data_IF_282340656101
#
_entry.id   IF_282340656101
#
_cell.length_a   1.000
_cell.length_b   1.000
_cell.length_c   1.000
_cell.angle_alpha   90.00
_cell.angle_beta   90.00
_cell.angle_gamma   90.00
#
_symmetry.space_group_name_H-M   'P 1'
#
loop_
_entity.id
_entity.type
_entity.pdbx_description
1 polymer ?
#
# COMPACT_ATOMS: atom_id res chain seq x y z
N UNK A 1 -0.68 -20.55 15.51
CA UNK A 1 -1.29 -18.71 15.36
C UNK A 1 -2.05 -18.80 15.58
N UNK A 2 -2.14 -18.01 16.73
CA UNK A 2 -3.17 -17.24 17.31
C UNK A 2 -3.61 -15.41 16.89
N UNK A 3 -4.78 -15.09 16.35
CA UNK A 3 -4.76 -13.86 15.44
C UNK A 3 -5.26 -12.99 17.14
N UNK A 4 -4.55 -12.04 17.37
CA UNK A 4 -4.53 -10.99 18.70
C UNK A 4 -5.70 -9.95 17.66
N UNK A 5 -6.68 -10.19 17.80
CA UNK A 5 -8.26 -9.26 17.39
C UNK A 5 -8.70 -9.04 18.83
N UNK A 6 -8.92 -7.39 18.86
CA UNK A 6 -9.52 -6.34 19.50
C UNK A 6 -10.90 -6.71 19.83
N UNK A 7 -11.38 -6.51 20.62
CA UNK A 7 -12.69 -6.95 20.72
C UNK A 7 -13.97 -6.48 19.75
N UNK A 8 -13.40 -4.77 19.40
CA UNK A 8 -14.09 -4.07 18.59
C UNK A 8 -13.90 -4.66 17.16
N UNK A 9 -12.77 -5.37 16.79
CA UNK A 9 -12.64 -5.77 15.17
C UNK A 9 -13.67 -7.19 15.04
N UNK A 10 -13.65 -8.02 16.32
CA UNK A 10 -14.48 -8.86 16.22
C UNK A 10 -16.34 -8.33 15.79
N UNK A 11 -16.17 -8.04 16.93
CA UNK A 11 -17.60 -7.21 16.52
C UNK A 11 -18.32 -6.61 15.11
N UNK A 12 -17.10 -5.56 14.50
CA UNK A 12 -16.79 -5.42 13.24
C UNK A 12 -17.38 -6.15 12.02
N UNK A 13 -16.52 -7.46 12.06
CA UNK A 13 -16.57 -8.47 11.37
C UNK A 13 -17.88 -9.13 11.32
N UNK A 14 -18.22 -9.59 12.31
CA UNK A 14 -19.67 -10.26 12.65
C UNK A 14 -20.81 -9.45 11.84
N UNK A 15 -20.62 -8.44 11.98
CA UNK A 15 -21.77 -7.24 11.37
C UNK A 15 -21.42 -7.18 10.33
N UNK A 16 -20.57 -6.76 9.75
CA UNK A 16 -20.15 -7.13 8.42
C UNK A 16 -20.73 -8.52 7.65
N UNK A 17 -20.15 -9.30 8.55
CA UNK A 17 -20.19 -11.28 7.79
C UNK A 17 -22.19 -11.00 7.49
N UNK A 18 -23.01 -10.84 8.73
CA UNK A 18 -24.23 -10.89 8.78
C UNK A 18 -25.05 -9.82 7.96
N UNK A 19 -24.37 -8.64 7.33
CA UNK A 19 -25.07 -7.46 6.30
C UNK A 19 -24.90 -8.49 4.80
N UNK A 20 -23.79 -8.93 5.10
CA UNK A 20 -23.10 -9.42 3.25
C UNK A 20 -23.48 -10.74 3.26
N UNK A 21 -24.21 -11.81 4.32
CA UNK A 21 -24.29 -13.28 4.42
C UNK A 21 -22.95 -14.25 3.93
N UNK A 22 -22.63 -13.55 4.62
CA UNK A 22 -21.05 -14.35 4.41
C UNK A 22 -20.54 -14.56 5.88
N UNK A 23 -19.76 -15.70 5.76
CA UNK A 23 -19.25 -15.94 7.12
C UNK A 23 -18.06 -14.83 7.46
N UNK A 24 -17.85 -14.59 9.16
CA UNK A 24 -17.16 -13.56 10.21
C UNK A 24 -15.87 -14.54 9.28
N UNK A 25 -14.93 -15.23 9.29
CA UNK A 25 -13.84 -16.00 8.62
C UNK A 25 -13.47 -15.69 7.37
N UNK A 26 -14.91 -14.91 6.27
CA UNK A 26 -14.42 -15.01 5.19
C UNK A 26 -14.25 -13.49 4.65
N UNK A 27 -14.99 -12.44 5.85
CA UNK A 27 -14.45 -10.82 5.92
C UNK A 27 -13.10 -10.92 6.45
N UNK A 28 -13.04 -11.92 7.77
CA UNK A 28 -11.38 -11.57 8.01
C UNK A 28 -10.26 -12.04 7.09
N UNK A 29 -10.42 -12.68 6.27
CA UNK A 29 -9.72 -13.26 5.22
C UNK A 29 -9.53 -12.33 3.99
N UNK A 30 -10.32 -11.74 3.80
CA UNK A 30 -11.08 -10.70 2.94
C UNK A 30 -10.40 -9.14 3.06
N UNK A 31 -10.54 -9.10 4.42
CA UNK A 31 -9.67 -7.66 4.86
C UNK A 31 -7.75 -8.09 5.32
N UNK A 32 -8.09 -9.11 5.60
CA UNK A 32 -5.91 -9.55 6.02
C UNK A 32 -5.31 -10.09 4.36
N UNK A 33 -6.47 -10.40 3.60
CA UNK A 33 -5.61 -10.36 1.87
C UNK A 33 -5.64 -8.39 1.36
N UNK A 34 -6.53 -7.74 1.55
CA UNK A 34 -6.39 -6.44 1.46
C UNK A 34 -5.34 -5.60 1.79
N UNK A 35 -5.23 -6.08 3.56
CA UNK A 35 -3.96 -5.46 4.38
C UNK A 35 -2.80 -5.98 3.87
N UNK A 36 -2.91 -6.81 3.36
CA UNK A 36 -1.21 -7.68 2.67
C UNK A 36 -0.93 -6.89 1.10
N UNK A 37 -2.01 -6.52 0.07
CA UNK A 37 -1.72 -6.51 -0.61
C UNK A 37 -1.20 -4.86 -1.03
N UNK A 38 -1.51 -4.27 0.19
CA UNK A 38 -1.39 -3.00 1.01
C UNK A 38 -0.09 -2.86 0.91
N UNK A 39 0.34 -3.67 2.01
CA UNK A 39 2.03 -3.52 2.59
C UNK A 39 2.91 -4.39 1.56
N UNK A 40 1.95 -5.30 0.58
CA UNK A 40 3.58 -5.94 -0.48
C UNK A 40 3.72 -4.34 -1.58
N UNK A 41 2.60 -3.89 -1.91
CA UNK A 41 2.55 -2.58 -2.44
C UNK A 41 3.33 -1.39 -1.94
N UNK A 42 3.43 -1.34 -0.50
CA UNK A 42 4.49 -0.42 0.05
C UNK A 42 5.72 -0.81 -0.16
N UNK A 43 6.02 -2.07 0.48
CA UNK A 43 7.34 -2.33 0.46
C UNK A 43 7.81 -2.76 -1.11
N UNK A 44 7.39 -2.80 -2.02
CA UNK A 44 7.80 -2.08 -3.72
C UNK A 44 8.03 -1.38 -3.97
N UNK A 45 7.20 -0.27 -3.29
CA UNK A 45 7.85 1.41 -3.29
C UNK A 45 8.89 1.44 -2.65
N UNK A 46 8.47 1.44 -1.51
CA UNK A 46 10.04 1.49 -0.75
C UNK A 46 11.16 0.86 -1.23
N UNK A 47 11.34 -0.52 -1.80
CA UNK A 47 12.28 -0.65 -2.56
C UNK A 47 12.87 0.11 -4.06
N UNK A 48 11.86 0.57 -4.39
CA UNK A 48 12.34 1.22 -5.79
C UNK A 48 12.89 2.71 -5.54
N UNK A 49 12.42 3.16 -4.40
CA UNK A 49 12.77 4.69 -3.91
C UNK A 49 14.10 4.18 -3.22
N UNK A 50 14.59 3.28 -2.13
CA UNK A 50 15.93 2.69 -1.94
C UNK A 50 16.94 2.45 -2.81
N UNK A 51 16.28 2.02 -4.43
CA UNK A 51 17.39 2.08 -5.52
C UNK A 51 17.61 3.23 -6.12
N UNK A 52 17.45 4.11 -5.66
CA UNK A 52 17.26 5.49 -6.59
C UNK A 52 16.26 5.96 -6.98
N UNK A 53 15.09 5.29 -7.33
CA UNK A 53 14.71 5.31 -8.12
C UNK A 53 13.54 6.61 -8.13
N UNK A 54 13.07 7.89 -9.58
CA UNK A 54 12.13 8.57 -9.15
C UNK A 54 11.13 8.02 -8.99
N UNK A 55 9.88 9.26 -8.64
CA UNK A 55 8.61 8.65 -8.44
C UNK A 55 7.91 8.69 -9.61
N UNK A 56 8.31 9.28 -11.12
CA UNK A 56 8.17 8.92 -12.50
C UNK A 56 8.07 7.72 -12.67
N UNK A 57 9.71 7.55 -12.63
CA UNK A 57 9.75 5.95 -13.14
C UNK A 57 8.97 5.07 -12.11
N UNK A 58 9.08 4.74 -10.88
CA UNK A 58 8.51 4.17 -10.19
C UNK A 58 6.66 4.04 -10.27
N UNK A 59 6.10 4.87 -10.90
CA UNK A 59 4.54 5.21 -11.53
C UNK A 59 4.53 4.41 -12.37
N UNK A 60 5.73 4.86 -13.59
CA UNK A 60 5.61 3.97 -14.95
C UNK A 60 5.98 2.58 -14.78
N UNK A 61 6.83 2.24 -13.64
CA UNK A 61 7.27 0.45 -13.82
C UNK A 61 5.51 -0.09 -13.12
N UNK A 62 5.14 0.27 -11.97
CA UNK A 62 3.89 0.14 -11.36
C UNK A 62 3.07 0.09 -12.29
N UNK A 63 2.52 0.89 -12.93
CA UNK A 63 1.43 1.04 -14.09
C UNK A 63 0.50 2.35 -13.11
N UNK A 64 0.56 3.10 -12.11
CA UNK A 64 0.23 4.22 -11.03
C UNK A 64 0.63 5.29 -10.99
N UNK A 65 -0.48 5.99 -10.68
CA UNK A 65 -0.09 7.24 -10.59
C UNK A 65 0.86 7.92 -10.33
N UNK A 66 2.11 8.87 -10.50
CA UNK A 66 2.84 10.10 -9.97
C UNK A 66 2.32 10.42 -8.71
N UNK A 67 1.11 11.02 -8.61
CA UNK A 67 0.58 11.26 -7.08
C UNK A 67 0.39 10.24 -6.61
N UNK A 68 0.17 9.26 -6.52
CA UNK A 68 -0.07 8.12 -5.68
C UNK A 68 0.86 7.91 -4.89
N UNK A 69 2.13 7.36 -5.69
CA UNK A 69 3.36 7.39 -5.60
C UNK A 69 3.96 8.21 -4.51
N UNK A 70 3.93 9.54 -4.70
CA UNK A 70 4.32 10.58 -3.98
C UNK A 70 3.36 10.89 -2.56
N UNK A 71 2.19 10.26 -2.76
CA UNK A 71 1.42 10.26 -1.41
C UNK A 71 1.61 9.21 -0.43
N UNK A 72 1.50 7.93 -1.53
CA UNK A 72 2.54 6.49 -0.51
C UNK A 72 3.87 6.74 0.39
N UNK A 73 4.66 7.56 -0.73
CA UNK A 73 5.93 7.85 -0.28
C UNK A 73 6.02 8.65 0.67
N UNK A 74 5.39 9.56 0.81
CA UNK A 74 5.43 11.21 1.78
C UNK A 74 4.39 10.76 2.99
N UNK A 75 3.15 10.56 3.11
CA UNK A 75 2.46 10.24 3.91
C UNK A 75 2.44 8.48 4.50
N UNK A 76 2.79 7.40 4.03
CA UNK A 76 2.79 6.58 4.62
C UNK A 76 4.11 5.84 4.71
N UNK A 77 4.98 6.15 4.05
CA UNK A 77 6.32 5.74 4.09
C UNK A 77 7.65 6.35 4.78
N UNK A 78 7.24 8.00 4.81
CA UNK A 78 8.15 8.73 5.04
C UNK A 78 9.35 9.05 4.88
N UNK A 79 9.77 8.53 3.26
CA UNK A 79 10.62 8.82 2.58
C UNK A 79 11.15 10.32 1.61
N UNK A 80 12.18 10.55 1.64
CA UNK A 80 12.53 11.48 0.83
C UNK A 80 12.44 11.42 -0.12
N UNK A 81 12.19 12.43 -1.32
CA UNK A 81 12.19 12.98 -2.76
C UNK A 81 13.27 12.56 -3.80
N UNK A 82 13.86 11.32 -3.91
CA UNK A 82 14.45 11.22 -5.38
C UNK A 82 14.22 12.03 -6.04
N UNK A 83 15.13 13.14 -6.19
CA UNK A 83 15.17 14.01 -7.30
C UNK A 83 16.21 14.23 -8.02
N UNK A 84 16.48 13.17 -8.85
CA UNK A 84 17.61 13.30 -10.24
C UNK A 84 17.04 14.26 -10.55
N UNK A 85 18.66 15.59 -10.67
CA UNK A 85 18.67 16.96 -11.11
C UNK A 85 18.79 16.55 -12.74
N UNK A 86 17.49 16.75 -13.77
CA UNK A 86 17.78 16.38 -14.90
C UNK A 86 19.01 17.25 -15.56
N UNK A 87 20.41 16.97 -15.92
CA UNK A 87 21.17 17.41 -16.44
C UNK A 87 20.06 17.48 -17.78
N UNK A 88 19.73 19.24 -17.74
CA UNK A 88 19.64 19.71 -19.32
C UNK A 88 20.60 18.61 -19.97
N UNK A 89 19.62 17.90 -21.07
CA UNK A 89 19.67 17.76 -22.61
C UNK A 89 20.25 18.86 -23.52
N UNK A 90 21.09 19.85 -22.96
CA UNK A 90 21.97 20.73 -24.55
C UNK A 90 22.01 19.83 -25.38
N UNK A 91 20.69 19.50 -26.59
CA UNK A 91 20.52 19.88 -27.44
C UNK A 91 21.01 20.67 -28.27
#
# INVERSE_FOLDING_TARGET
MTVDLDPRDVWRIEETAQRRGITPGEVLRAELSTRRSHLERNDRIRARVLAGMTDKQIADELGVGVTSIRDIRQKQLRLPANRIRSERKTA
#
